data_IF_696362154527
#
_entry.id   IF_696362154527
#
_cell.length_a   1.000
_cell.length_b   1.000
_cell.length_c   1.000
_cell.angle_alpha   90.00
_cell.angle_beta   90.00
_cell.angle_gamma   90.00
#
_symmetry.space_group_name_H-M   'P 1'
#
loop_
_entity.id
_entity.type
_entity.pdbx_description
1 polymer ?
#
# COMPACT_ATOMS: atom_id res chain seq x y z
N UNK A 1 -17.72 -13.44 -13.53
CA UNK A 1 -17.93 -11.84 -13.56
C UNK A 1 -16.40 -11.64 -12.54
N UNK A 2 -16.04 -12.55 -11.77
CA UNK A 2 -14.98 -11.98 -11.02
C UNK A 2 -13.66 -11.30 -11.44
N UNK A 3 -13.54 -12.05 -13.08
CA UNK A 3 -12.40 -11.54 -13.82
C UNK A 3 -12.35 -10.01 -14.11
N UNK A 4 -13.93 -9.50 -14.24
CA UNK A 4 -14.30 -8.47 -14.75
C UNK A 4 -14.22 -7.54 -13.80
N UNK A 5 -14.29 -7.84 -12.42
CA UNK A 5 -14.35 -7.01 -11.26
C UNK A 5 -12.87 -6.50 -11.09
N UNK A 6 -12.10 -7.84 -11.08
CA UNK A 6 -10.70 -7.52 -10.82
C UNK A 6 -10.12 -6.64 -12.10
N UNK A 7 -10.51 -6.42 -12.93
CA UNK A 7 -10.11 -5.67 -13.96
C UNK A 7 -10.66 -4.06 -13.82
N UNK A 8 -11.63 -3.96 -13.84
CA UNK A 8 -12.53 -3.01 -13.47
C UNK A 8 -11.56 -2.06 -12.18
N UNK A 9 -11.52 -2.86 -10.84
CA UNK A 9 -10.59 -2.02 -9.78
C UNK A 9 -9.16 -1.79 -10.22
N UNK A 10 -8.36 -2.41 -10.95
CA UNK A 10 -7.13 -2.29 -11.47
C UNK A 10 -7.22 -0.68 -12.23
N UNK A 11 -8.20 -1.01 -13.26
CA UNK A 11 -8.14 0.27 -14.54
C UNK A 11 -8.80 1.21 -13.22
N UNK A 12 -9.10 1.69 -12.38
CA UNK A 12 -9.53 2.55 -11.83
C UNK A 12 -8.40 3.01 -11.18
N UNK A 13 -7.47 2.44 -11.10
CA UNK A 13 -6.37 2.59 -10.14
C UNK A 13 -5.04 2.91 -10.84
N UNK A 14 -4.79 2.78 -11.98
CA UNK A 14 -4.23 3.15 -13.17
C UNK A 14 -3.19 2.10 -13.54
N UNK A 15 -3.58 1.27 -13.12
CA UNK A 15 -2.57 0.02 -12.94
C UNK A 15 -2.93 -1.18 -13.93
N UNK A 16 -1.70 -1.86 -14.59
CA UNK A 16 -2.07 -3.27 -15.69
C UNK A 16 -2.08 -4.46 -15.13
N UNK A 17 -1.06 -4.67 -13.96
CA UNK A 17 -0.80 -5.87 -13.36
C UNK A 17 -0.82 -5.48 -11.81
N UNK A 18 -0.75 -6.78 -10.89
CA UNK A 18 -0.60 -6.96 -9.73
C UNK A 18 0.32 -8.39 -9.60
N UNK A 19 1.49 -8.73 -9.30
CA UNK A 19 1.93 -9.09 -9.00
C UNK A 19 1.94 -9.60 -7.76
N UNK A 20 1.84 -11.03 -7.30
CA UNK A 20 2.78 -11.47 -5.95
C UNK A 20 3.02 -12.80 -6.35
N UNK A 21 3.59 -13.51 -4.79
CA UNK A 21 4.03 -14.77 -4.52
C UNK A 21 3.38 -15.90 -5.90
N UNK A 22 4.26 -16.73 -6.01
CA UNK A 22 3.53 -18.21 -6.75
C UNK A 22 2.93 -19.13 -6.17
N UNK A 23 1.32 -18.86 -6.34
CA UNK A 23 0.49 -19.64 -5.50
C UNK A 23 -0.40 -19.03 -4.84
N UNK A 24 -0.18 -17.72 -4.74
CA UNK A 24 -1.49 -16.33 -4.47
C UNK A 24 -2.54 -16.64 -5.49
N UNK A 25 -3.42 -16.68 -5.09
CA UNK A 25 -4.68 -15.82 -6.36
C UNK A 25 -4.19 -14.29 -6.34
N UNK A 26 -4.33 -14.12 -7.36
CA UNK A 26 -4.13 -12.08 -7.44
C UNK A 26 -5.37 -11.59 -7.18
N UNK A 27 -6.54 -12.04 -6.83
CA UNK A 27 -7.91 -12.23 -5.99
C UNK A 27 -7.73 -11.77 -4.46
N UNK A 28 -6.54 -12.62 -3.87
CA UNK A 28 -6.14 -12.82 -2.28
C UNK A 28 -5.57 -11.38 -1.92
N UNK A 29 -4.60 -11.11 -2.98
CA UNK A 29 -3.71 -9.98 -2.99
C UNK A 29 -4.40 -8.54 -3.14
N UNK A 30 -5.51 -8.63 -4.32
CA UNK A 30 -6.32 -7.38 -4.01
C UNK A 30 -7.13 -7.45 -2.86
N UNK A 31 -7.50 -8.17 -2.54
CA UNK A 31 -8.29 -8.32 -1.19
C UNK A 31 -7.46 -8.26 -0.16
N UNK A 32 -6.09 -8.74 -0.06
CA UNK A 32 -5.49 -7.67 1.04
C UNK A 32 -4.91 -6.97 1.18
N UNK A 33 -5.09 -6.11 -0.13
CA UNK A 33 -5.06 -4.73 0.15
C UNK A 33 -6.15 -4.05 0.22
N UNK A 34 -7.14 -4.59 0.26
CA UNK A 34 -8.51 -4.18 0.07
C UNK A 34 -9.43 -4.23 1.41
N UNK A 35 -8.94 -5.83 1.28
CA UNK A 35 -9.78 -6.51 2.74
C UNK A 35 -8.79 -7.90 3.16
N UNK A 36 -7.98 -7.75 4.29
CA UNK A 36 -8.01 -8.28 5.51
C UNK A 36 -7.78 -9.93 5.60
N UNK A 37 -7.00 -10.14 4.53
CA UNK A 37 -6.64 -11.65 4.82
C UNK A 37 -5.39 -11.62 4.48
N UNK A 38 -4.02 -11.90 5.32
CA UNK A 38 -2.55 -12.18 4.84
C UNK A 38 -2.56 -12.77 3.32
N UNK A 39 -1.72 -12.37 2.85
CA UNK A 39 -1.17 -13.15 1.78
C UNK A 39 -0.60 -14.25 1.73
N UNK A 40 -0.96 -15.74 1.30
CA UNK A 40 -0.27 -16.93 1.34
C UNK A 40 1.10 -16.69 0.98
N UNK A 41 1.80 -15.86 0.82
CA UNK A 41 3.38 -16.01 0.51
C UNK A 41 3.49 -14.68 -0.05
N UNK A 42 4.98 -14.23 0.47
CA UNK A 42 6.20 -13.07 -0.35
C UNK A 42 6.91 -13.09 -1.15
N UNK A 43 6.59 -11.74 -1.76
CA UNK A 43 8.22 -11.77 -3.17
C UNK A 43 9.41 -11.60 -2.00
N UNK A 44 10.57 -11.57 -2.67
CA UNK A 44 11.45 -11.34 -2.29
C UNK A 44 12.04 -9.64 -3.02
N UNK A 45 12.46 -8.95 -1.98
CA UNK A 45 12.94 -7.50 -2.94
C UNK A 45 13.29 -7.43 -4.04
N UNK A 46 14.76 -8.85 -4.73
CA UNK A 46 15.51 -8.87 -5.22
C UNK A 46 14.43 -9.50 -6.70
N UNK A 47 13.18 -9.98 -6.46
CA UNK A 47 11.75 -9.98 -7.52
C UNK A 47 11.35 -9.15 -7.91
N UNK A 48 11.06 -7.99 -6.74
CA UNK A 48 10.60 -6.43 -7.26
C UNK A 48 12.02 -5.77 -7.84
N UNK A 49 12.92 -5.84 -7.60
CA UNK A 49 13.68 -5.78 -8.76
C UNK A 49 13.84 -5.82 -9.84
N UNK A 50 13.56 -6.90 -9.98
CA UNK A 50 13.77 -7.66 -11.58
C UNK A 50 12.16 -7.51 -12.14
N UNK A 51 11.34 -7.17 -11.42
CA UNK A 51 9.81 -6.87 -12.36
C UNK A 51 10.13 -4.98 -12.71
N UNK A 52 10.90 -3.89 -11.84
CA UNK A 52 11.13 -3.10 -11.81
C UNK A 52 12.15 -2.65 -12.87
N UNK A 53 12.90 -3.20 -13.31
CA UNK A 53 13.84 -3.17 -14.44
C UNK A 53 13.37 -4.13 -16.05
N UNK A 54 12.38 -5.09 -15.84
CA UNK A 54 12.29 -5.88 -16.86
C UNK A 54 11.65 -4.94 -17.87
N UNK A 55 11.78 -5.11 -19.22
CA UNK A 55 11.43 -4.23 -20.51
C UNK A 55 10.43 -4.00 -20.59
N UNK A 56 9.40 -2.69 -20.76
CA UNK A 56 7.75 -2.92 -20.96
C UNK A 56 7.64 -2.62 -19.66
N UNK A 57 8.02 -2.50 -18.42
CA UNK A 57 7.62 -2.23 -17.48
C UNK A 57 7.76 -0.28 -17.22
N UNK A 58 6.67 0.36 -17.16
CA UNK A 58 6.86 1.68 -17.06
C UNK A 58 7.24 2.08 -15.93
N UNK A 59 6.00 1.64 -14.72
CA UNK A 59 6.07 1.88 -13.42
C UNK A 59 6.03 0.41 -12.75
N UNK A 60 7.00 0.74 -11.62
CA UNK A 60 6.43 -0.56 -10.53
C UNK A 60 6.95 0.03 -9.18
N UNK A 61 5.36 -0.23 -8.51
CA UNK A 61 5.45 0.09 -6.82
C UNK A 61 6.02 -1.22 -6.44
N UNK A 62 6.36 -1.73 -4.88
CA UNK A 62 6.26 -2.41 -3.70
C UNK A 62 5.19 -2.39 -2.94
N UNK A 63 4.36 -3.32 -2.10
CA UNK A 63 3.53 -3.13 -1.20
C UNK A 63 3.72 -4.41 0.11
N UNK A 64 3.59 -3.65 0.78
CA UNK A 64 3.88 -4.55 1.84
C UNK A 64 2.53 -4.41 2.87
N UNK A 65 1.77 -5.47 3.14
CA UNK A 65 0.40 -5.31 4.00
C UNK A 65 0.84 -6.18 4.68
N UNK A 66 0.39 -5.66 6.52
CA UNK A 66 0.56 -6.49 7.08
C UNK A 66 -0.05 -5.87 9.06
N UNK A 67 -0.12 -5.13 9.15
CA UNK A 67 -1.22 -4.37 10.15
C UNK A 67 -2.08 -4.14 10.03
N UNK A 68 -2.74 -3.35 11.04
CA UNK A 68 -3.85 -2.41 11.24
C UNK A 68 -4.18 -1.61 11.94
N UNK A 69 -5.00 -0.88 11.70
CA UNK A 69 -5.52 0.32 12.87
C UNK A 69 -7.22 0.65 13.08
N UNK A 70 -8.18 0.52 13.86
CA UNK A 70 -9.12 0.41 13.87
C UNK A 70 -10.00 -0.65 12.73
N UNK A 71 -9.42 -1.52 12.39
CA UNK A 71 -10.16 -2.19 11.46
C UNK A 71 -9.00 -1.82 10.02
N UNK A 72 -8.76 -0.70 9.78
CA UNK A 72 -7.96 -0.11 8.17
C UNK A 72 -6.71 -1.05 7.99
N UNK A 73 -6.27 -1.37 6.41
CA UNK A 73 -4.92 -1.76 6.64
C UNK A 73 -3.93 -0.51 6.83
N UNK A 74 -3.05 -1.37 7.13
CA UNK A 74 -1.73 -0.72 6.97
C UNK A 74 -1.03 -0.68 5.81
N UNK A 75 -0.68 0.02 5.00
CA UNK A 75 -0.08 -0.89 3.53
C UNK A 75 1.06 -0.19 3.04
N UNK A 76 1.91 -0.90 3.55
CA UNK A 76 3.84 -0.01 3.19
C UNK A 76 4.27 -0.03 1.48
N UNK A 77 4.33 1.35 1.14
CA UNK A 77 4.67 1.17 -0.12
C UNK A 77 6.10 2.22 -0.22
N UNK A 78 5.95 2.80 -1.63
CA UNK A 78 7.68 3.56 -1.43
C UNK A 78 6.95 5.28 -1.51
N UNK A 79 7.80 6.53 -1.21
CA UNK A 79 6.84 7.75 -1.88
C UNK A 79 6.26 8.37 -3.49
N UNK A 80 7.14 7.23 -4.17
CA UNK A 80 7.17 7.36 -5.74
C UNK A 80 6.14 6.96 -5.91
N UNK A 81 5.02 6.36 -5.18
CA UNK A 81 3.29 5.91 -5.64
C UNK A 81 2.76 7.17 -5.60
N UNK A 82 3.34 8.17 -4.70
CA UNK A 82 2.18 9.44 -4.86
C UNK A 82 2.69 10.37 -5.78
N UNK A 83 4.02 10.59 -5.82
CA UNK A 83 4.79 11.25 -6.43
C UNK A 83 4.45 11.33 -8.30
N UNK A 84 4.60 9.88 -8.40
CA UNK A 84 5.42 9.82 -9.98
C UNK A 84 3.69 9.38 -10.34
N UNK A 85 3.06 8.26 -9.80
CA UNK A 85 1.94 7.63 -10.65
C UNK A 85 0.33 8.58 -10.81
N UNK A 86 0.10 8.26 -11.91
CA UNK A 86 -1.40 8.61 -12.10
C UNK A 86 -1.93 8.02 -11.91
N UNK A 87 -3.18 7.84 -10.69
CA UNK A 87 -4.36 6.75 -11.28
C UNK A 87 -5.79 7.12 -12.00
N UNK A 88 -5.75 7.98 -11.95
CA UNK A 88 -6.43 8.48 -13.54
C UNK A 88 -5.54 8.86 -14.58
N UNK A 89 -6.07 8.95 -15.96
CA UNK A 89 -5.09 9.99 -16.59
C UNK A 89 -4.92 11.24 -16.55
N UNK A 90 -3.90 11.94 -16.34
CA UNK A 90 -3.39 13.13 -15.90
C UNK A 90 -3.42 14.00 -14.40
N UNK A 91 -4.15 12.63 -13.74
CA UNK A 91 -4.54 12.86 -12.10
C UNK A 91 -3.32 11.65 -11.35
N UNK A 92 -2.75 12.94 -10.12
CA UNK A 92 -2.20 12.28 -9.65
C UNK A 92 -2.71 12.29 -8.20
N UNK A 93 -1.77 11.61 -6.79
CA UNK A 93 -2.57 11.74 -5.85
C UNK A 93 -2.59 12.89 -5.41
N UNK A 94 -3.46 13.53 -4.39
CA UNK A 94 -3.13 14.78 -3.86
C UNK A 94 -3.36 14.64 -2.58
N UNK A 95 -2.22 15.56 -1.52
CA UNK A 95 -3.01 15.78 -0.08
C UNK A 95 -2.37 16.92 0.21
N UNK A 96 -4.27 16.70 1.04
CA UNK A 96 -5.19 17.86 1.66
C UNK A 96 -3.74 19.15 2.26
N UNK A 97 -4.52 20.17 2.11
CA UNK A 97 -3.83 21.54 2.63
C UNK A 97 -3.23 21.05 4.23
N UNK A 98 -1.82 21.60 4.24
CA UNK A 98 -1.62 21.12 5.96
C UNK A 98 -0.61 20.03 5.70
N UNK A 99 -0.95 19.17 5.23
CA UNK A 99 -0.20 17.71 5.21
C UNK A 99 1.04 17.85 4.22
N UNK A 100 1.58 16.61 4.37
CA UNK A 100 2.84 15.99 3.26
C UNK A 100 2.89 15.04 3.15
N UNK A 101 3.36 14.58 2.43
CA UNK A 101 4.08 12.97 1.90
C UNK A 101 5.01 12.46 3.46
N UNK A 102 4.84 11.36 3.43
CA UNK A 102 5.66 10.38 4.23
C UNK A 102 7.20 10.74 4.00
N UNK A 103 8.16 10.63 4.45
CA UNK A 103 9.57 10.03 4.27
C UNK A 103 9.86 8.44 4.45
N UNK A 104 10.81 7.72 3.76
CA UNK A 104 10.79 6.91 3.07
C UNK A 104 11.46 5.98 4.38
N UNK A 105 12.29 6.70 5.41
CA UNK A 105 12.57 6.16 6.72
C UNK A 105 11.77 6.58 7.80
N UNK A 106 10.80 6.80 8.15
CA UNK A 106 10.44 7.85 9.17
C UNK A 106 8.79 6.93 9.78
N UNK A 107 8.65 6.94 10.46
CA UNK A 107 7.46 6.26 11.24
C UNK A 107 5.72 7.74 11.14
N UNK A 108 5.86 7.60 9.69
CA UNK A 108 4.96 8.45 9.38
C UNK A 108 3.81 7.82 8.58
N UNK A 109 2.48 8.50 9.00
CA UNK A 109 1.51 8.10 7.63
C UNK A 109 0.77 8.84 6.88
N UNK A 110 0.10 8.31 6.04
CA UNK A 110 -0.33 9.18 5.29
C UNK A 110 -1.84 8.19 4.49
N UNK A 111 -2.91 9.22 5.11
CA UNK A 111 -4.27 8.14 5.84
C UNK A 111 -4.94 8.64 4.78
N UNK A 112 -6.11 7.86 4.31
CA UNK A 112 -6.62 7.68 3.05
C UNK A 112 -7.71 8.55 3.52
N UNK A 113 -8.31 9.06 2.22
CA UNK A 113 -9.55 10.35 2.79
C UNK A 113 -10.66 9.99 3.40
N UNK A 114 -11.63 8.05 3.42
CA UNK A 114 -12.47 7.57 3.88
C UNK A 114 -11.82 7.48 5.33
N UNK A 115 -10.98 6.52 5.49
CA UNK A 115 -10.32 6.52 7.00
C UNK A 115 -10.23 7.78 7.80
N UNK A 116 -9.57 8.64 7.48
CA UNK A 116 -9.43 10.06 7.97
C UNK A 116 -11.13 10.22 8.33
N UNK A 117 -11.94 10.34 7.55
CA UNK A 117 -13.47 11.05 7.87
C UNK A 117 -13.90 9.73 8.42
N UNK A 118 -14.14 8.73 8.50
CA UNK A 118 -14.53 7.94 9.13
C UNK A 118 -14.13 7.75 10.70
N UNK A 119 -12.58 7.99 11.19
CA UNK A 119 -11.92 7.99 12.43
C UNK A 119 -12.30 9.50 13.16
N UNK A 120 -12.22 10.43 12.43
CA UNK A 120 -11.79 11.63 12.78
C UNK A 120 -10.32 11.93 13.03
N UNK A 121 -9.79 11.26 11.97
CA UNK A 121 -7.62 11.28 11.83
C UNK A 121 -7.75 12.97 11.40
N UNK A 122 -6.69 13.45 11.74
CA UNK A 122 -5.84 14.47 11.53
C UNK A 122 -4.57 14.97 11.03
N UNK A 123 -3.97 15.56 10.54
CA UNK A 123 -2.45 15.46 10.29
C UNK A 123 -1.92 15.87 11.92
N UNK A 124 -0.89 15.50 12.31
CA UNK A 124 -0.34 15.65 13.60
C UNK A 124 -0.78 14.60 14.74
N UNK A 125 -1.99 14.13 14.12
CA UNK A 125 -2.55 12.80 15.59
C UNK A 125 -1.54 11.46 14.68
N UNK A 126 -1.42 10.84 16.53
CA UNK A 126 -0.56 9.68 16.54
C UNK A 126 -1.38 8.61 16.62
N UNK A 127 -0.76 7.18 16.01
CA UNK A 127 -1.74 6.01 16.71
C UNK A 127 -0.53 5.30 16.79
N UNK A 128 -1.37 3.45 17.13
CA UNK A 128 -0.33 2.44 17.50
C UNK A 128 -1.23 1.59 16.63
N UNK A 129 -0.13 0.85 15.61
CA UNK A 129 -0.96 -0.56 14.45
C UNK A 129 -1.18 -1.64 16.09
N UNK A 130 -1.72 -2.59 15.17
CA UNK A 130 -2.37 -3.44 15.68
C UNK A 130 -1.64 -4.84 14.76
N UNK A 131 -1.42 -5.93 14.99
CA UNK A 131 -1.09 -7.11 14.61
C UNK A 131 -2.94 -8.03 14.32
N UNK A 132 -2.67 -8.04 13.14
CA UNK A 132 -4.10 -8.80 12.60
C UNK A 132 -4.99 -7.75 12.48
N UNK A 133 -6.65 -8.84 12.66
CA UNK A 133 -8.08 -7.66 12.36
C UNK A 133 -8.69 -7.41 13.44
N UNK A 134 -8.00 -8.26 14.63
CA UNK A 134 -8.91 -7.90 16.01
C UNK A 134 -7.68 -7.24 17.07
N UNK A 135 -8.49 -6.51 17.41
CA UNK A 135 -8.14 -5.44 18.31
C UNK A 135 -8.12 -6.20 19.85
N UNK A 136 -6.64 -6.68 19.94
CA UNK A 136 -6.07 -7.53 21.06
C UNK A 136 -5.05 -5.67 21.86
N UNK A 137 -5.36 -6.03 22.98
CA UNK A 137 -4.30 -4.94 23.89
C UNK A 137 -2.96 -5.88 23.65
N UNK A 138 -2.77 -6.61 23.75
CA UNK A 138 -1.24 -7.67 23.44
C UNK A 138 -1.01 -7.49 22.27
N UNK A 139 -1.55 -7.19 21.27
CA UNK A 139 -1.09 -7.51 19.66
C UNK A 139 -0.79 -5.72 19.33
N UNK A 140 -0.67 -5.26 20.26
CA UNK A 140 -0.31 -3.62 19.57
C UNK A 140 0.98 -3.30 19.57
N UNK A 141 1.42 -3.21 18.63
CA UNK A 141 3.06 -2.53 18.40
C UNK A 141 3.33 -1.33 19.69
N UNK A 142 4.92 -1.51 19.49
CA UNK A 142 5.18 -0.31 20.95
C UNK A 142 5.76 1.04 19.93
N UNK A 143 5.61 0.37 18.66
CA UNK A 143 5.44 1.50 17.40
C UNK A 143 4.42 2.89 17.25
N UNK A 144 5.25 4.04 17.61
CA UNK A 144 3.90 5.03 17.26
C UNK A 144 4.30 5.84 15.77
N UNK A 145 3.20 5.80 15.23
CA UNK A 145 2.85 6.82 13.89
C UNK A 145 2.69 8.14 13.94
N UNK A 146 2.77 8.91 13.22
CA UNK A 146 2.38 10.42 13.32
C UNK A 146 1.62 10.17 11.93
N UNK A 147 0.29 10.85 11.70
CA UNK A 147 -0.52 11.08 10.69
C UNK A 147 0.30 12.53 9.93
N UNK A 148 1.03 12.28 8.70
CA UNK A 148 1.69 13.54 8.22
C UNK A 148 0.78 14.39 6.65
N UNK A 149 0.25 13.41 6.50
CA UNK A 149 -1.12 14.11 5.20
C UNK A 149 -2.16 12.92 5.29
N UNK A 150 -3.08 13.85 4.84
CA UNK A 150 -4.52 13.46 4.71
C UNK A 150 -4.19 13.35 2.82
N UNK A 151 -4.78 11.85 2.08
CA UNK A 151 -4.89 11.91 0.65
C UNK A 151 -6.54 12.48 0.40
N UNK A 152 -6.67 13.56 -0.84
CA UNK A 152 -7.71 13.70 -1.12
C UNK A 152 -8.42 12.52 -1.76
N UNK A 153 -9.65 12.50 -1.84
CA UNK A 153 -10.93 11.46 -2.31
C UNK A 153 -10.14 11.02 -3.89
N UNK A 154 -10.31 9.79 -4.34
CA UNK A 154 -10.15 9.29 -5.56
C UNK A 154 -10.52 8.79 -5.89
N UNK A 155 -12.11 8.40 -5.17
CA UNK A 155 -13.04 7.17 -5.58
C UNK A 155 -12.16 5.77 -5.30
N UNK A 156 -11.29 5.70 -5.03
CA UNK A 156 -10.36 4.15 -5.51
C UNK A 156 -10.53 3.61 -4.05
N UNK A 157 -9.74 2.63 -3.91
CA UNK A 157 -9.75 1.44 -3.04
C UNK A 157 -8.36 2.26 -1.77
N UNK A 158 -8.06 3.14 -2.41
CA UNK A 158 -6.56 3.86 -1.44
C UNK A 158 -7.03 4.43 -0.57
N UNK A 159 -8.66 5.07 -0.75
CA UNK A 159 -8.99 5.89 0.21
C UNK A 159 -9.35 5.16 1.57
N UNK A 160 -9.51 3.74 1.27
CA UNK A 160 -9.52 2.81 2.82
C UNK A 160 -8.20 2.61 3.35
N UNK A 161 -7.35 3.04 3.05
CA UNK A 161 -6.08 2.43 3.46
C UNK A 161 -5.28 3.60 4.00
N UNK A 162 -4.27 3.06 5.49
CA UNK A 162 -3.55 4.39 5.64
C UNK A 162 -1.98 4.16 5.22
N UNK A 163 -1.33 4.56 4.37
CA UNK A 163 -0.04 4.40 4.03
C UNK A 163 0.71 5.17 4.64
N UNK A 164 2.03 4.04 5.05
CA UNK A 164 2.69 4.16 5.77
C UNK A 164 4.46 3.73 4.47
N UNK A 165 5.55 4.01 5.38
CA UNK A 165 6.60 3.63 3.94
C UNK A 165 6.61 2.65 4.31
N UNK A 166 7.34 1.39 3.25
CA UNK A 166 7.18 -0.03 3.16
C UNK A 166 7.88 -0.37 4.54
N UNK A 167 9.22 -0.11 4.55
CA UNK A 167 10.11 -0.12 6.05
C UNK A 167 9.68 -0.46 7.13
N UNK A 168 8.33 0.43 7.55
CA UNK A 168 8.23 0.08 8.42
C UNK A 168 7.37 -1.06 8.65
N UNK A 169 6.77 -1.74 7.77
CA UNK A 169 5.93 -2.74 7.77
C UNK A 169 6.79 -3.97 7.50
N UNK A 170 7.75 -3.98 6.86
CA UNK A 170 9.10 -5.23 7.26
C UNK A 170 9.66 -5.02 8.10
N UNK A 171 9.95 -3.87 8.75
CA UNK A 171 10.42 -3.79 10.26
C UNK A 171 9.37 -4.60 11.44
N UNK A 172 7.81 -3.79 11.38
CA UNK A 172 7.02 -4.45 12.42
C UNK A 172 6.73 -5.76 12.51
N UNK A 173 6.85 -6.61 11.11
CA UNK A 173 6.66 -8.18 10.98
C UNK A 173 7.59 -9.41 11.78
N UNK A 174 8.08 -8.26 12.49
CA UNK A 174 9.03 -8.90 13.67
C UNK A 174 9.76 -9.80 13.49
N UNK A 175 10.89 -10.23 14.51
CA UNK A 175 12.63 -10.71 14.40
C UNK A 175 13.02 -10.52 12.96
N UNK A 176 13.92 -9.04 13.49
CA UNK A 176 14.88 -8.37 12.84
C UNK A 176 15.27 -8.66 11.98
N UNK A 177 15.44 -10.03 11.32
CA UNK A 177 17.04 -10.53 10.54
C UNK A 177 16.22 -11.13 9.22
N UNK A 178 15.08 -11.76 9.08
CA UNK A 178 14.64 -12.64 8.31
C UNK A 178 13.43 -11.85 7.21
N UNK A 179 12.96 -11.40 7.87
CA UNK A 179 11.65 -10.78 7.49
C UNK A 179 11.91 -9.23 6.39
N UNK A 180 13.00 -8.42 6.55
CA UNK A 180 13.06 -7.21 6.60
C UNK A 180 13.15 -6.67 4.83
N UNK A 181 12.76 -7.90 3.98
CA UNK A 181 13.16 -7.42 2.80
C UNK A 181 11.84 -8.20 1.89
N UNK A 182 10.66 -8.31 2.37
CA UNK A 182 9.46 -8.99 2.09
C UNK A 182 8.78 -7.79 1.30
N UNK A 183 8.29 -8.61 0.17
CA UNK A 183 7.32 -7.62 -0.57
C UNK A 183 5.55 -8.59 -0.54
N UNK A 184 4.51 -7.95 -0.45
CA UNK A 184 3.18 -8.96 -0.26
C UNK A 184 3.13 -8.51 -1.84
N UNK A 185 3.17 -7.90 -2.65
CA UNK A 185 3.00 -7.61 -4.49
C UNK A 185 3.76 -6.29 -4.64
N UNK A 186 3.34 -5.92 -5.91
CA UNK A 186 3.97 -5.34 -6.46
C UNK A 186 3.18 -4.49 -8.05
N UNK A 187 2.89 -3.29 -7.70
CA UNK A 187 1.58 -2.87 -8.62
C UNK A 187 2.57 -2.32 -10.36
N UNK A 188 1.84 -2.58 -11.11
CA UNK A 188 2.81 -2.52 -12.39
C UNK A 188 1.99 -1.72 -13.25
N UNK A 189 2.60 -0.61 -14.05
CA UNK A 189 1.87 -0.75 -15.06
C UNK A 189 2.58 -0.36 -16.37
N UNK A 190 2.09 -0.88 -17.37
CA UNK A 190 3.53 -1.38 -18.70
C UNK A 190 3.47 -0.02 -19.45
N UNK A 191 3.91 -0.47 -20.41
CA UNK A 191 4.79 0.58 -21.63
C UNK A 191 3.46 0.28 -22.37
N UNK A 192 2.93 1.39 -23.02
CA UNK A 192 2.00 1.41 -24.09
C UNK A 192 2.19 1.04 -25.55
N UNK A 193 1.54 -0.18 -26.21
CA UNK A 193 2.27 -0.42 -27.39
C UNK A 193 2.93 0.48 -28.58
N UNK A 194 2.80 1.72 -28.47
CA UNK A 194 3.69 2.76 -29.32
C UNK A 194 4.87 2.86 -28.07
N UNK A 195 5.08 2.16 -27.62
CA UNK A 195 6.64 2.20 -26.61
C UNK A 195 7.68 0.77 -27.61
N UNK A 196 7.31 0.05 -28.04
CA UNK A 196 7.98 -1.01 -28.85
C UNK A 196 9.00 -0.44 -30.33
#
# INVERSE_FOLDING_TARGET
>A
KEGAQNAFTLSSSGFDAVLGARGSKLQLILNAIFHLEASPGNLEWEQYEIIKNTPGVKEAYPLAVGDNFMGYRLVGTEPALFDEHEWKEGVKYQIEKGGRLFSSNAKEALVGNFVANKLGLKVGDRFQPYHGLTFREESKHDEVYVIVGILSATGTPADKVIWVPIKGIQFMEGHASEYSTSVSAVLVKLRGAAGF
#
